data_IF_396544702611
#
_entry.id   IF_396544702611
#
_cell.length_a   1.000
_cell.length_b   1.000
_cell.length_c   1.000
_cell.angle_alpha   90.00
_cell.angle_beta   90.00
_cell.angle_gamma   90.00
#
_symmetry.space_group_name_H-M   'P 1'
#
loop_
_entity.id
_entity.type
_entity.pdbx_description
1 polymer ?
#
# COMPACT_ATOMS: atom_id res chain seq x y z
N UNK A 1 -8.93 13.20 -18.27
CA UNK A 1 -9.41 12.02 -18.07
C UNK A 1 -8.99 10.88 -19.66
N UNK A 2 -8.51 9.95 -18.98
CA UNK A 2 -8.43 9.21 -20.38
C UNK A 2 -8.97 7.62 -20.16
N UNK A 3 -10.39 7.72 -20.79
CA UNK A 3 -11.06 6.72 -20.88
C UNK A 3 -10.98 6.01 -21.77
N UNK A 4 -10.80 4.81 -21.47
CA UNK A 4 -10.25 3.47 -22.15
C UNK A 4 -11.71 2.25 -22.78
N UNK A 5 -12.66 2.22 -23.60
CA UNK A 5 -13.70 1.11 -23.35
C UNK A 5 -12.64 0.26 -24.39
N UNK A 6 -13.07 -1.16 -23.48
CA UNK A 6 -12.35 -2.42 -23.55
C UNK A 6 -13.83 -3.54 -23.61
N UNK A 7 -13.54 -4.75 -24.62
CA UNK A 7 -14.33 -5.66 -24.82
C UNK A 7 -14.14 -6.45 -23.15
N UNK A 8 -15.38 -6.89 -22.64
CA UNK A 8 -15.25 -8.21 -21.89
C UNK A 8 -14.82 -9.33 -22.54
N UNK A 9 -13.86 -10.01 -21.83
CA UNK A 9 -13.34 -11.68 -22.29
C UNK A 9 -14.56 -12.42 -21.32
N UNK A 10 -14.78 -13.56 -22.46
CA UNK A 10 -15.55 -14.99 -21.23
C UNK A 10 -14.74 -14.92 -19.90
N UNK A 11 -15.99 -15.65 -19.39
CA UNK A 11 -15.24 -15.39 -18.13
C UNK A 11 -14.90 -14.23 -16.98
N UNK A 12 -15.70 -13.20 -17.77
CA UNK A 12 -15.23 -11.61 -17.01
C UNK A 12 -14.02 -11.44 -16.83
N UNK A 13 -13.42 -11.62 -17.75
CA UNK A 13 -12.22 -11.63 -17.80
C UNK A 13 -11.58 -9.93 -18.20
N UNK A 14 -10.46 -9.39 -18.06
CA UNK A 14 -10.80 -7.89 -18.38
C UNK A 14 -8.88 -7.77 -19.04
N UNK A 15 -8.67 -7.53 -20.02
CA UNK A 15 -7.27 -7.26 -20.50
C UNK A 15 -7.44 -5.76 -20.11
N UNK A 16 -5.80 -5.80 -19.05
CA UNK A 16 -5.78 -4.00 -18.89
C UNK A 16 -4.63 -3.69 -19.80
N UNK A 17 -5.17 -2.35 -20.03
CA UNK A 17 -4.05 -1.91 -21.29
C UNK A 17 -2.89 -1.51 -21.15
N UNK A 18 -1.80 -1.26 -21.82
CA UNK A 18 -0.82 -0.76 -21.79
C UNK A 18 0.11 0.29 -20.88
N UNK A 19 -0.87 1.28 -21.04
CA UNK A 19 -1.01 2.16 -20.48
C UNK A 19 -1.53 2.34 -18.94
N UNK A 20 -1.92 1.85 -18.47
CA UNK A 20 -3.07 1.37 -17.36
C UNK A 20 -1.86 0.59 -16.53
N UNK A 21 -1.25 -0.21 -17.25
CA UNK A 21 -0.21 -1.57 -16.56
C UNK A 21 0.77 -0.95 -16.17
N UNK A 22 1.18 -0.16 -16.94
CA UNK A 22 2.91 1.30 -16.27
C UNK A 22 2.66 1.91 -15.98
N UNK A 23 1.36 2.77 -15.75
CA UNK A 23 0.90 4.05 -14.88
C UNK A 23 0.81 3.28 -13.61
N UNK A 24 0.37 2.52 -12.86
CA UNK A 24 -0.33 1.80 -12.08
C UNK A 24 0.20 0.97 -11.00
N UNK A 25 1.14 0.49 -12.55
CA UNK A 25 2.28 -0.84 -11.30
C UNK A 25 1.33 -2.12 -11.89
N UNK A 26 0.65 -2.38 -12.48
CA UNK A 26 0.03 -3.61 -13.07
C UNK A 26 1.01 -4.64 -13.56
N UNK A 27 1.74 -5.43 -12.97
CA UNK A 27 2.36 -6.61 -12.98
C UNK A 27 1.93 -7.72 -13.30
N UNK A 28 2.44 -9.35 -12.90
CA UNK A 28 2.18 -10.31 -12.51
C UNK A 28 2.07 -10.44 -11.21
N UNK A 29 0.83 -10.46 -10.72
CA UNK A 29 0.69 -10.64 -8.96
C UNK A 29 -0.76 -10.16 -8.44
N UNK A 30 -1.16 -10.49 -7.31
CA UNK A 30 -2.12 -10.40 -6.63
C UNK A 30 -2.81 -8.69 -6.77
N UNK A 31 -4.15 -8.86 -7.09
CA UNK A 31 -4.73 -7.54 -7.18
C UNK A 31 -5.71 -7.28 -6.61
N UNK A 32 -6.29 -5.93 -5.84
CA UNK A 32 -7.72 -6.54 -4.73
C UNK A 32 -9.22 -5.46 -5.66
N UNK A 33 -9.71 -5.88 -5.50
CA UNK A 33 -10.85 -5.55 -5.61
C UNK A 33 -12.19 -5.13 -5.02
N UNK A 34 -12.41 -4.16 -5.27
CA UNK A 34 -13.67 -3.41 -3.95
C UNK A 34 -14.84 -2.79 -4.82
N UNK A 35 -16.20 -3.12 -4.35
CA UNK A 35 -17.11 -2.43 -4.73
C UNK A 35 -17.47 -1.25 -4.05
N UNK A 36 -17.39 0.23 -5.30
CA UNK A 36 -17.38 1.43 -4.93
C UNK A 36 -18.91 2.40 -5.45
N UNK A 37 -19.71 1.30 -5.20
CA UNK A 37 -21.05 1.55 -4.93
C UNK A 37 -21.30 2.07 -7.06
N UNK A 38 -20.99 2.41 -7.61
CA UNK A 38 -20.89 3.24 -9.29
C UNK A 38 -20.37 2.14 -9.88
N UNK A 39 -19.32 1.15 -9.71
CA UNK A 39 -18.70 0.42 -10.48
C UNK A 39 -17.39 -0.57 -9.41
N UNK A 40 -16.39 -0.85 -9.99
CA UNK A 40 -15.51 -1.48 -8.89
C UNK A 40 -13.83 -1.02 -9.14
N UNK A 41 -13.69 -0.74 -8.10
CA UNK A 41 -12.23 -0.50 -8.29
C UNK A 41 -11.30 -1.68 -8.00
N UNK A 42 -9.96 -1.59 -9.17
CA UNK A 42 -9.14 -2.64 -9.17
C UNK A 42 -7.55 -1.62 -8.87
N UNK A 43 -7.06 -2.87 -7.63
CA UNK A 43 -5.31 -1.74 -7.57
C UNK A 43 -4.77 -3.24 -7.10
N UNK A 44 -3.36 -3.01 -7.69
CA UNK A 44 -2.22 -4.03 -7.52
C UNK A 44 -1.60 -4.13 -6.08
N UNK A 45 -1.88 -4.88 -5.76
CA UNK A 45 -1.21 -5.09 -4.01
C UNK A 45 0.20 -6.05 -3.78
N UNK A 46 0.52 -5.81 -2.99
CA UNK A 46 1.61 -6.76 -2.53
C UNK A 46 1.38 -7.47 -1.46
N UNK A 47 1.53 -8.97 -1.56
CA UNK A 47 1.17 -9.89 -0.37
C UNK A 47 2.61 -10.05 -0.16
N UNK A 48 3.21 -9.61 1.16
CA UNK A 48 3.70 -10.10 1.94
C UNK A 48 4.02 -11.67 2.15
N UNK A 49 4.68 -12.54 2.24
CA UNK A 49 4.87 -14.23 1.80
C UNK A 49 4.95 -13.98 3.45
N UNK A 50 5.66 -13.32 4.45
CA UNK A 50 5.78 -13.52 6.03
C UNK A 50 4.72 -12.53 6.83
N UNK A 51 4.27 -13.29 7.64
CA UNK A 51 3.58 -11.75 8.94
C UNK A 51 4.79 -11.22 9.45
N UNK A 52 4.05 -10.15 8.88
CA UNK A 52 4.68 -8.91 9.36
C UNK A 52 4.38 -8.87 10.61
N UNK A 53 5.05 -8.34 11.77
CA UNK A 53 4.84 -8.22 12.85
C UNK A 53 3.96 -6.88 13.17
N UNK A 54 2.97 -6.88 13.74
CA UNK A 54 1.52 -6.12 14.13
C UNK A 54 2.36 -5.53 15.52
N UNK A 55 2.82 -4.52 15.83
CA UNK A 55 3.00 -3.62 16.74
C UNK A 55 1.57 -3.10 17.51
N UNK A 56 1.15 -3.37 19.02
CA UNK A 56 0.26 -3.14 19.91
C UNK A 56 0.22 -1.56 19.70
N UNK A 57 -0.04 -0.39 19.78
CA UNK A 57 -0.49 1.13 20.07
C UNK A 57 0.19 1.28 21.58
N UNK A 58 0.13 0.65 22.39
CA UNK A 58 0.90 0.58 23.80
C UNK A 58 2.43 0.52 22.95
N UNK A 59 2.97 -0.90 22.61
CA UNK A 59 4.52 -0.87 21.66
C UNK A 59 5.10 0.64 21.10
N UNK A 60 4.34 1.36 20.53
CA UNK A 60 4.18 2.48 19.72
C UNK A 60 4.73 3.15 20.50
N UNK A 61 3.31 3.56 21.50
CA UNK A 61 3.80 4.68 22.24
C UNK A 61 5.21 4.75 23.10
N UNK A 62 5.14 3.53 23.83
CA UNK A 62 6.83 3.05 24.32
C UNK A 62 8.02 3.56 23.60
N UNK A 63 7.82 2.80 22.28
CA UNK A 63 8.71 3.55 21.17
C UNK A 63 8.98 4.84 21.35
N UNK A 64 7.88 5.55 21.23
CA UNK A 64 7.96 7.25 21.09
C UNK A 64 8.53 7.76 22.28
N UNK A 65 8.08 7.34 23.23
CA UNK A 65 8.42 8.16 24.66
C UNK A 65 10.36 7.65 24.89
N UNK A 66 10.47 6.52 24.12
CA UNK A 66 11.90 6.04 24.77
C UNK A 66 12.71 7.11 23.55
N UNK A 67 12.13 7.57 22.63
CA UNK A 67 12.79 8.16 21.32
C UNK A 67 12.93 9.71 22.24
N UNK A 68 12.03 10.05 22.63
CA UNK A 68 12.18 11.56 22.71
C UNK A 68 12.99 11.95 23.58
N UNK A 69 13.32 10.73 25.24
CA UNK A 69 14.03 10.53 26.07
C UNK A 69 15.48 10.53 25.34
N UNK A 70 15.92 9.65 24.73
CA UNK A 70 17.15 9.77 24.23
C UNK A 70 17.55 10.98 23.42
N UNK A 71 16.52 11.84 22.13
CA UNK A 71 16.68 13.13 21.75
C UNK A 71 17.15 14.18 22.51
N UNK A 72 16.77 14.33 23.42
CA UNK A 72 16.74 14.70 24.41
C UNK A 72 18.34 14.89 25.52
N UNK A 73 18.31 13.33 25.70
CA UNK A 73 19.73 13.62 26.25
C UNK A 73 20.72 13.47 25.39
N UNK A 74 20.93 13.47 23.76
CA UNK A 74 21.74 13.65 22.58
C UNK A 74 21.92 15.17 22.68
N UNK A 75 20.95 16.16 22.58
CA UNK A 75 20.78 17.41 22.26
C UNK A 75 21.58 18.07 23.95
N UNK A 76 21.06 17.33 25.09
CA UNK A 76 22.31 18.28 26.20
C UNK A 76 23.39 17.80 26.18
N UNK A 77 24.61 16.34 25.43
CA UNK A 77 25.07 16.14 25.40
C UNK A 77 26.05 16.89 24.04
N UNK A 78 25.19 17.63 23.26
CA UNK A 78 25.80 18.46 22.22
C UNK A 78 26.43 17.66 20.95
N UNK A 79 25.66 16.30 20.91
CA UNK A 79 25.46 15.34 19.84
C UNK A 79 25.12 15.55 18.60
N UNK A 80 23.90 15.70 18.69
CA UNK A 80 22.75 16.14 17.71
C UNK A 80 21.80 17.81 18.45
#
# INVERSE_FOLDING_TARGET
MDDVIVMLQPRGQITVPRRFRVKYGFGQGPVRVRDVGGGVMIEPVTILKYRVRRYSDQEVDEFLKLDEKESRELKNAGII
#
